data_IF_343950184429
#
_entry.id   IF_343950184429
#
_cell.length_a   1.000
_cell.length_b   1.000
_cell.length_c   1.000
_cell.angle_alpha   90.00
_cell.angle_beta   90.00
_cell.angle_gamma   90.00
#
_symmetry.space_group_name_H-M   'P 1'
#
loop_
_entity.id
_entity.type
_entity.pdbx_description
1 polymer ?
#
# COMPACT_ATOMS: atom_id res chain seq x y z
N UNK A 1 29.82 17.96 17.78
CA UNK A 1 30.07 16.06 17.17
C UNK A 1 28.95 15.26 17.86
N UNK A 2 27.83 14.96 17.15
CA UNK A 2 26.37 14.83 17.50
C UNK A 2 26.24 13.08 16.80
N UNK A 3 26.86 11.98 17.77
CA UNK A 3 26.67 10.40 17.26
C UNK A 3 25.05 10.42 17.54
N UNK A 4 24.76 10.05 16.31
CA UNK A 4 23.02 9.18 16.57
C UNK A 4 23.33 7.57 15.64
N UNK A 5 23.58 6.85 16.24
CA UNK A 5 23.43 5.66 15.49
C UNK A 5 21.89 5.18 15.40
N UNK A 6 21.56 5.18 14.35
CA UNK A 6 19.86 4.28 14.17
C UNK A 6 20.15 3.97 12.94
N UNK A 7 21.16 2.28 12.71
CA UNK A 7 20.26 1.59 11.86
C UNK A 7 19.28 0.66 12.68
N UNK A 8 18.04 1.27 11.91
CA UNK A 8 16.51 0.43 12.28
C UNK A 8 16.23 0.59 10.96
N UNK A 9 16.38 -0.28 10.23
CA UNK A 9 14.98 -0.49 8.48
C UNK A 9 13.49 0.36 8.41
N UNK A 10 13.21 0.78 9.54
CA UNK A 10 12.02 1.64 9.85
C UNK A 10 12.76 3.06 9.26
N UNK A 11 11.35 2.95 7.76
CA UNK A 11 11.12 4.41 7.52
C UNK A 11 10.83 5.60 8.66
N UNK A 12 12.10 7.01 8.14
CA UNK A 12 12.31 7.48 9.41
C UNK A 12 10.82 8.08 9.89
N UNK A 13 10.28 8.61 10.95
CA UNK A 13 10.16 8.96 11.42
C UNK A 13 9.05 10.48 10.81
N UNK A 14 10.11 10.94 10.12
CA UNK A 14 9.34 11.82 9.60
C UNK A 14 9.47 12.21 7.65
N UNK A 15 9.38 11.45 7.13
CA UNK A 15 9.22 10.81 5.54
C UNK A 15 7.52 10.00 5.56
N UNK A 16 6.54 10.79 5.15
CA UNK A 16 5.45 10.43 4.44
C UNK A 16 5.74 9.38 3.62
N UNK A 17 4.73 8.51 4.40
CA UNK A 17 5.22 6.63 3.18
C UNK A 17 4.39 7.08 1.81
N UNK A 18 4.83 8.09 1.25
CA UNK A 18 4.08 8.74 -0.14
C UNK A 18 3.01 8.42 -0.70
N UNK A 19 2.19 8.57 0.28
CA UNK A 19 0.63 9.06 -0.49
C UNK A 19 0.38 9.45 -1.66
N UNK A 20 1.04 10.53 -2.12
CA UNK A 20 0.78 10.62 -3.07
C UNK A 20 1.95 10.44 -4.12
N UNK A 21 2.62 8.96 -3.71
CA UNK A 21 3.30 8.32 -4.56
C UNK A 21 2.37 7.77 -5.71
N UNK A 22 3.08 7.37 -7.03
CA UNK A 22 2.98 6.53 -7.89
C UNK A 22 2.98 5.01 -7.19
N UNK A 23 1.74 4.36 -7.38
CA UNK A 23 1.71 3.10 -7.00
C UNK A 23 0.56 2.26 -8.27
N UNK A 24 0.63 1.05 -8.30
CA UNK A 24 -0.27 0.21 -9.11
C UNK A 24 -0.93 -1.14 -7.66
N UNK A 25 -1.80 -1.22 -8.27
CA UNK A 25 -2.50 -2.07 -8.04
C UNK A 25 -2.60 -3.60 -8.81
N UNK A 26 -2.45 -4.13 -7.83
CA UNK A 26 -2.13 -6.11 -8.46
C UNK A 26 -2.90 -6.84 -7.70
N UNK A 27 -4.05 -7.74 -8.62
CA UNK A 27 -5.20 -8.59 -7.91
C UNK A 27 -4.30 -10.07 -7.80
N UNK A 28 -4.32 -10.42 -6.72
CA UNK A 28 -4.18 -11.94 -6.33
C UNK A 28 -4.92 -12.81 -7.16
N UNK A 29 -4.46 -13.88 -8.04
CA UNK A 29 -5.74 -14.54 -9.11
C UNK A 29 -5.89 -15.89 -8.15
N UNK A 30 -7.61 -15.38 -7.21
CA UNK A 30 -8.32 -16.01 -6.69
C UNK A 30 -8.77 -17.34 -7.48
N UNK A 31 -8.05 -18.64 -8.25
CA UNK A 31 -8.50 -19.61 -8.88
C UNK A 31 -8.88 -19.23 -10.36
N UNK A 32 -7.87 -20.10 -10.86
CA UNK A 32 -8.21 -21.06 -12.19
C UNK A 32 -7.50 -21.27 -13.43
N UNK A 33 -6.60 -21.12 -13.42
CA UNK A 33 -5.61 -21.20 -14.44
C UNK A 33 -3.98 -21.24 -14.70
N UNK A 34 -3.46 -22.31 -15.28
CA UNK A 34 -1.88 -22.28 -15.15
C UNK A 34 -1.20 -21.14 -15.32
N UNK A 35 -1.49 -20.13 -15.23
CA UNK A 35 -0.93 -18.72 -16.25
C UNK A 35 -0.91 -17.48 -15.47
N UNK A 36 -0.89 -17.70 -14.03
CA UNK A 36 -0.84 -16.69 -13.10
C UNK A 36 0.05 -15.15 -13.20
N UNK A 37 0.02 -14.24 -13.83
CA UNK A 37 0.60 -13.06 -14.05
C UNK A 37 -0.18 -11.98 -13.30
N UNK A 38 1.24 -11.51 -12.54
CA UNK A 38 0.13 -10.62 -11.01
C UNK A 38 -0.14 -9.35 -12.46
N UNK A 39 -1.43 -8.88 -12.86
CA UNK A 39 -1.85 -8.33 -13.77
C UNK A 39 -2.02 -6.67 -12.66
N UNK A 40 -1.11 -5.69 -12.75
CA UNK A 40 -1.39 -4.29 -12.48
C UNK A 40 -2.83 -4.09 -13.06
N UNK A 41 -3.85 -4.29 -12.85
CA UNK A 41 -5.35 -3.63 -12.61
C UNK A 41 -5.27 -2.39 -12.44
N UNK A 42 -4.80 -1.18 -11.94
CA UNK A 42 -5.23 0.11 -11.93
C UNK A 42 -3.61 0.71 -11.35
N UNK A 43 -3.08 1.95 -11.68
CA UNK A 43 -2.20 2.82 -11.73
C UNK A 43 -2.71 4.03 -10.97
N UNK A 44 -2.39 4.31 -9.55
CA UNK A 44 -3.33 5.53 -8.59
C UNK A 44 -2.00 5.98 -7.64
N UNK A 45 -2.54 6.84 -6.63
CA UNK A 45 -1.22 7.46 -5.51
C UNK A 45 -1.74 6.23 -4.39
N UNK A 46 -0.71 6.09 -3.83
CA UNK A 46 -1.11 4.58 -2.42
C UNK A 46 -1.83 4.94 -1.95
N UNK A 47 -2.25 6.08 -1.07
CA UNK A 47 -3.65 6.39 -0.58
C UNK A 47 -4.28 6.46 -1.28
N UNK A 48 -4.93 6.79 -2.23
CA UNK A 48 -6.55 5.94 -3.05
C UNK A 48 -6.30 4.83 -3.34
N UNK A 49 -5.24 4.05 -3.88
CA UNK A 49 -5.02 2.21 -3.62
C UNK A 49 -5.31 1.60 -2.46
N UNK A 50 -4.68 2.04 -1.38
CA UNK A 50 -5.05 1.73 -0.13
C UNK A 50 -6.45 1.75 0.30
N UNK A 51 -7.35 3.37 0.06
CA UNK A 51 -8.75 3.49 0.31
C UNK A 51 -9.36 2.78 -0.84
N UNK A 52 -9.03 2.07 -2.06
CA UNK A 52 -9.85 1.39 -2.68
C UNK A 52 -9.98 -0.14 -1.91
N UNK A 53 -8.63 -0.22 -1.52
CA UNK A 53 -8.79 -2.09 -1.18
C UNK A 53 -9.35 -2.06 0.20
N UNK A 54 -9.29 -1.07 0.93
CA UNK A 54 -10.35 -0.99 2.28
C UNK A 54 -11.81 -0.61 2.03
N UNK A 55 -12.09 -0.18 0.64
CA UNK A 55 -13.22 -0.11 0.57
C UNK A 55 -14.33 -1.37 0.12
N UNK A 56 -13.28 -2.66 0.06
CA UNK A 56 -13.67 -3.68 -1.18
C UNK A 56 -14.39 -4.79 0.62
N UNK A 57 -14.67 -5.54 0.05
CA UNK A 57 -15.71 -6.59 1.79
C UNK A 57 -14.29 -7.21 2.24
N UNK A 58 -14.08 -7.68 3.12
CA UNK A 58 -13.20 -7.94 3.64
C UNK A 58 -12.41 -9.26 3.13
N UNK A 59 -13.55 -10.15 2.31
CA UNK A 59 -13.32 -11.69 2.35
C UNK A 59 -12.27 -11.22 0.29
N UNK A 60 -12.26 -10.40 -0.12
CA UNK A 60 -11.73 -9.36 -0.97
C UNK A 60 -10.69 -8.94 -1.21
N UNK A 61 -10.43 -8.46 0.20
CA UNK A 61 -9.35 -7.12 0.36
C UNK A 61 -8.06 -7.94 0.16
N UNK A 62 -7.37 -9.48 0.54
CA UNK A 62 -6.62 -10.05 0.47
C UNK A 62 -6.55 -10.20 -1.00
N UNK A 63 -7.39 -10.19 -1.64
CA UNK A 63 -7.03 -10.38 -3.10
C UNK A 63 -6.04 -9.50 -3.81
N UNK A 64 -6.08 -8.30 -3.17
CA UNK A 64 -5.41 -7.18 -3.92
C UNK A 64 -4.11 -6.78 -2.98
N UNK A 65 -3.21 -6.29 -3.98
CA UNK A 65 -1.49 -5.98 -2.93
C UNK A 65 -1.45 -4.27 -4.08
N UNK A 66 -0.78 -3.49 -3.12
CA UNK A 66 -0.30 -2.50 -3.57
C UNK A 66 1.24 -2.10 -3.63
N UNK A 67 0.87 -2.23 -5.46
CA UNK A 67 3.09 -1.93 -5.39
C UNK A 67 3.55 -0.59 -5.72
N UNK A 68 4.08 0.23 -4.36
CA UNK A 68 4.92 1.61 -4.52
C UNK A 68 5.88 1.40 -5.52
N UNK A 69 5.57 2.48 -6.55
CA UNK A 69 6.83 2.76 -7.38
C UNK A 69 8.11 2.71 -6.50
N UNK A 70 9.14 1.94 -7.08
CA UNK A 70 10.68 1.32 -6.64
C UNK A 70 10.68 1.21 -4.90
N UNK A 71 9.60 0.79 -4.61
CA UNK A 71 9.44 0.41 -2.85
C UNK A 71 9.15 -1.15 -3.33
N UNK A 72 8.69 -1.36 -1.86
CA UNK A 72 7.96 -3.04 -1.57
C UNK A 72 6.38 -3.11 -2.03
N UNK A 73 6.14 -4.19 -2.24
CA UNK A 73 4.84 -4.74 -2.50
C UNK A 73 3.99 -4.22 -0.60
N UNK A 74 2.78 -3.56 -1.01
CA UNK A 74 1.77 -3.92 0.39
C UNK A 74 1.05 -4.73 -0.02
N UNK A 75 0.82 -5.78 1.37
CA UNK A 75 -0.22 -6.49 1.05
C UNK A 75 -1.36 -6.46 2.19
N UNK A 76 -2.16 -7.02 2.05
CA UNK A 76 -3.40 -6.69 2.56
C UNK A 76 -3.58 -6.27 4.54
N UNK A 77 -2.34 -7.07 4.99
CA UNK A 77 -1.54 -6.86 6.63
C UNK A 77 -0.89 -4.98 6.87
N UNK A 78 -0.56 -5.11 5.54
CA UNK A 78 0.65 -3.52 5.49
C UNK A 78 -0.71 -2.82 5.39
N UNK A 79 -1.55 -2.67 4.15
CA UNK A 79 -2.41 -1.62 3.63
C UNK A 79 -3.36 -1.50 5.21
N UNK A 80 -3.85 -2.41 5.79
CA UNK A 80 -4.42 -2.59 6.90
C UNK A 80 -4.02 -1.41 8.13
N UNK A 81 -2.79 -1.46 8.06
CA UNK A 81 -1.80 -1.41 9.32
C UNK A 81 -1.87 0.22 8.78
N UNK A 82 -1.37 0.66 7.58
CA UNK A 82 -1.06 2.15 6.50
C UNK A 82 -2.55 2.76 7.26
N UNK A 83 -3.46 2.50 6.52
CA UNK A 83 -4.95 3.03 6.65
C UNK A 83 -5.28 3.20 7.92
N UNK A 84 -4.66 2.80 8.84
CA UNK A 84 -4.93 2.78 10.26
C UNK A 84 -4.30 3.50 11.24
N UNK A 85 -3.38 4.65 10.46
CA UNK A 85 -2.52 5.97 10.40
C UNK A 85 -3.14 6.90 10.41
N UNK A 86 -2.95 7.57 12.08
CA UNK A 86 -3.54 8.94 11.78
C UNK A 86 -2.75 9.80 10.94
N UNK A 87 -1.72 9.72 10.41
CA UNK A 87 -0.98 10.59 9.12
C UNK A 87 -1.84 10.46 7.85
N UNK A 88 -3.11 9.10 7.20
CA UNK A 88 -2.85 8.53 6.32
C UNK A 88 -4.41 9.78 6.11
N UNK A 89 -4.17 9.95 4.65
CA UNK A 89 -5.29 10.69 3.82
C UNK A 89 -6.61 10.18 3.79
N UNK A 90 -7.59 9.89 4.43
CA UNK A 90 -8.83 9.46 4.67
C UNK A 90 -9.48 9.69 3.51
N UNK A 91 -9.12 11.03 2.94
CA UNK A 91 -10.42 12.28 2.30
C UNK A 91 -11.63 12.74 2.67
N UNK A 92 -12.41 13.67 2.52
CA UNK A 92 -11.41 15.00 2.18
C UNK A 92 -12.25 16.06 3.30
N UNK A 93 -11.08 16.84 3.80
CA UNK A 93 -11.52 18.12 4.66
C UNK A 93 -11.36 19.07 3.44
N UNK A 94 -12.71 19.75 2.99
CA UNK A 94 -13.21 20.77 2.12
C UNK A 94 -11.95 20.75 0.56
#
# INVERSE_FOLDING_TARGET
MSDFPTTIQGIPAGESPGWNDGAELHKAADGGGLFNVFKAIRRDTVANLIRYVMHLPETEQGNYSVQKDGDRLLEIGDIRRLYRRTDFPHGVTS
#
